data_IF_787775768362
#
_entry.id   IF_787775768362
#
_cell.length_a   1.000
_cell.length_b   1.000
_cell.length_c   1.000
_cell.angle_alpha   90.00
_cell.angle_beta   90.00
_cell.angle_gamma   90.00
#
_symmetry.space_group_name_H-M   'P 1'
#
loop_
_entity.id
_entity.type
_entity.pdbx_description
1 polymer ?
#
# COMPACT_ATOMS: atom_id res chain seq x y z
N UNK A 1 8.54 -25.73 11.37
CA UNK A 1 7.32 -25.20 11.09
C UNK A 1 7.09 -23.53 11.54
N UNK A 2 6.52 -22.79 10.95
CA UNK A 2 5.98 -21.21 11.75
C UNK A 2 4.75 -21.19 12.22
N UNK A 3 4.44 -20.50 13.28
CA UNK A 3 2.89 -20.06 13.87
C UNK A 3 2.35 -19.42 12.17
N UNK A 4 3.19 -18.54 11.77
CA UNK A 4 2.79 -17.74 10.59
C UNK A 4 3.81 -17.17 9.72
N UNK A 5 3.64 -17.30 8.47
CA UNK A 5 4.59 -16.60 7.62
C UNK A 5 3.76 -14.91 7.09
N UNK A 6 4.73 -13.99 7.21
CA UNK A 6 3.93 -12.69 6.51
C UNK A 6 4.75 -12.25 5.19
N UNK A 7 4.14 -12.07 4.45
CA UNK A 7 4.42 -11.76 3.00
C UNK A 7 4.91 -10.16 2.83
N UNK A 8 6.21 -9.34 2.49
CA UNK A 8 5.80 -7.77 2.32
C UNK A 8 5.96 -7.20 3.91
N UNK A 9 7.34 -6.80 3.59
CA UNK A 9 7.74 -5.87 4.63
C UNK A 9 6.98 -4.26 5.01
N UNK A 10 5.90 -3.76 4.10
CA UNK A 10 5.46 -2.81 4.67
C UNK A 10 4.88 -2.30 5.87
N UNK A 11 3.79 -1.47 5.99
CA UNK A 11 3.30 -0.98 7.44
C UNK A 11 2.37 -2.21 8.00
N UNK A 12 1.77 -2.94 7.18
CA UNK A 12 0.59 -3.78 7.60
C UNK A 12 1.18 -4.81 7.91
N UNK A 13 2.51 -5.57 7.24
CA UNK A 13 3.27 -6.49 7.37
C UNK A 13 4.47 -6.31 8.96
N UNK A 14 5.20 -5.36 8.97
CA UNK A 14 5.90 -4.64 10.14
C UNK A 14 4.91 -5.34 11.45
N UNK A 15 3.63 -4.28 11.24
CA UNK A 15 2.98 -4.15 12.34
C UNK A 15 2.55 -5.79 12.66
N UNK A 16 1.87 -6.49 11.64
CA UNK A 16 1.66 -8.50 11.93
C UNK A 16 2.53 -8.35 12.72
N UNK A 17 4.16 -8.74 12.39
CA UNK A 17 5.44 -9.38 12.94
C UNK A 17 5.11 -8.71 13.94
N UNK A 18 5.47 -7.26 14.46
CA UNK A 18 5.27 -7.02 16.13
C UNK A 18 4.15 -7.79 16.44
N UNK A 19 2.64 -7.45 16.39
CA UNK A 19 1.76 -8.41 17.15
C UNK A 19 1.98 -9.68 17.41
N UNK A 20 2.94 -10.31 16.79
CA UNK A 20 3.07 -12.00 16.75
C UNK A 20 4.13 -11.83 17.65
N UNK A 21 5.28 -11.03 17.12
CA UNK A 21 6.26 -11.34 18.12
C UNK A 21 6.08 -10.89 19.94
N UNK A 22 5.34 -9.83 19.92
CA UNK A 22 4.95 -9.73 21.23
C UNK A 22 3.52 -10.87 22.02
N UNK A 23 3.22 -11.96 21.14
CA UNK A 23 2.89 -12.99 21.50
C UNK A 23 3.49 -13.70 21.63
N UNK A 24 5.15 -14.18 21.21
CA UNK A 24 5.68 -15.41 21.38
C UNK A 24 5.48 -15.74 20.07
N UNK A 25 4.58 -15.63 19.15
CA UNK A 25 4.89 -16.91 17.86
C UNK A 25 5.79 -16.73 16.65
N UNK A 26 6.27 -17.67 16.69
CA UNK A 26 7.03 -18.21 15.62
C UNK A 26 6.33 -17.83 14.37
N UNK A 27 7.63 -16.60 13.88
CA UNK A 27 6.86 -15.48 12.81
C UNK A 27 8.34 -15.88 11.82
N UNK A 28 7.75 -15.93 10.66
CA UNK A 28 8.47 -15.67 9.62
C UNK A 28 8.34 -13.79 8.70
N UNK A 29 9.15 -12.99 8.94
CA UNK A 29 8.67 -11.84 7.53
C UNK A 29 9.52 -12.17 6.52
N UNK A 30 8.96 -12.65 5.17
CA UNK A 30 9.37 -12.58 3.70
C UNK A 30 9.23 -10.82 3.32
N UNK A 31 10.48 -10.29 2.55
CA UNK A 31 10.68 -8.70 2.31
C UNK A 31 11.35 -8.75 0.91
N UNK A 32 10.48 -8.56 0.09
CA UNK A 32 11.44 -8.45 -1.69
C UNK A 32 11.78 -6.72 -1.23
N UNK A 33 11.86 -6.09 -0.57
CA UNK A 33 11.97 -4.49 -0.60
C UNK A 33 11.81 -3.57 -1.55
N UNK A 34 10.79 -4.11 -2.26
CA UNK A 34 9.58 -3.32 -3.19
C UNK A 34 8.75 -2.81 -2.50
N UNK A 35 8.61 -1.26 -2.40
CA UNK A 35 7.29 -0.78 -1.71
C UNK A 35 6.97 0.19 -2.34
N UNK A 36 5.21 0.37 -2.28
CA UNK A 36 4.63 1.39 -3.55
C UNK A 36 4.80 2.39 -3.34
N UNK A 37 5.21 3.21 -1.82
CA UNK A 37 5.74 4.65 -1.35
C UNK A 37 7.28 4.54 -1.35
N UNK A 38 8.08 3.54 -2.40
CA UNK A 38 9.75 3.87 -2.39
C UNK A 38 9.98 5.43 -2.57
N UNK A 39 8.64 5.68 -3.19
CA UNK A 39 9.13 7.20 -4.14
C UNK A 39 9.39 8.30 -3.57
N UNK A 40 8.37 7.76 -2.13
CA UNK A 40 7.84 9.03 -1.31
C UNK A 40 8.70 9.48 -0.45
N UNK A 41 9.15 10.90 -0.36
CA UNK A 41 10.14 11.08 0.35
C UNK A 41 9.57 11.23 1.90
N UNK A 42 8.77 12.23 2.14
CA UNK A 42 7.66 12.32 3.44
C UNK A 42 6.15 11.88 3.19
N UNK A 43 6.10 10.61 4.13
CA UNK A 43 4.73 10.41 4.65
C UNK A 43 3.95 11.41 5.35
N UNK A 44 2.30 11.67 4.91
CA UNK A 44 2.08 12.58 5.73
C UNK A 44 0.69 11.69 5.99
N UNK A 45 0.40 12.58 7.70
CA UNK A 45 -0.95 11.75 7.95
C UNK A 45 -0.88 10.62 8.37
N UNK A 46 -0.04 10.48 9.15
CA UNK A 46 0.38 9.33 10.35
C UNK A 46 0.13 10.05 11.74
N UNK A 47 0.00 9.85 12.76
CA UNK A 47 -0.26 9.95 14.11
C UNK A 47 0.94 10.06 14.43
N UNK A 48 1.54 11.30 15.41
CA UNK A 48 3.04 10.77 15.63
C UNK A 48 4.63 11.00 14.81
N UNK A 49 4.30 10.50 13.66
CA UNK A 49 5.15 10.46 12.34
C UNK A 49 4.46 11.07 11.07
N UNK A 50 4.52 12.00 11.30
CA UNK A 50 3.78 13.61 9.84
C UNK A 50 5.27 14.09 9.75
N UNK A 51 5.26 13.86 8.40
CA UNK A 51 6.06 14.34 7.32
C UNK A 51 7.42 13.40 7.66
N UNK A 52 7.51 12.06 8.33
CA UNK A 52 8.93 11.35 8.05
C UNK A 52 8.52 10.17 6.92
N UNK A 53 10.05 10.26 6.50
CA UNK A 53 10.56 9.32 5.81
C UNK A 53 9.78 7.49 5.14
N UNK A 54 9.28 7.24 4.76
CA UNK A 54 8.92 6.12 4.84
C UNK A 54 9.68 4.65 4.74
N UNK A 55 11.01 5.07 4.49
CA UNK A 55 12.53 4.24 4.73
C UNK A 55 12.69 4.20 6.25
N UNK A 56 12.92 4.95 6.46
CA UNK A 56 13.12 5.80 8.30
C UNK A 56 11.92 4.61 8.65
N UNK A 57 10.46 5.02 8.52
CA UNK A 57 9.43 4.21 9.60
C UNK A 57 9.83 2.81 9.74
N UNK A 58 10.00 2.31 8.37
CA UNK A 58 10.56 0.85 8.10
C UNK A 58 11.90 0.18 9.06
N UNK A 59 12.55 1.14 8.71
CA UNK A 59 13.68 0.91 9.69
C UNK A 59 13.73 0.98 11.22
N UNK A 60 13.10 1.47 11.72
CA UNK A 60 12.36 1.82 12.96
C UNK A 60 12.16 0.54 13.34
N UNK A 61 10.69 0.31 12.65
CA UNK A 61 9.79 -0.68 13.06
C UNK A 61 10.53 -2.20 13.17
N UNK A 62 11.33 -2.17 11.34
CA UNK A 62 12.78 -3.26 11.97
C UNK A 62 13.14 -3.67 12.95
N UNK A 63 13.76 -2.61 13.42
CA UNK A 63 14.53 -2.71 15.18
C UNK A 63 13.90 -3.01 16.10
N UNK A 64 12.39 -2.54 16.30
CA UNK A 64 11.70 -3.10 17.04
C UNK A 64 11.46 -3.97 17.15
N UNK A 65 11.00 -4.87 15.71
CA UNK A 65 10.69 -5.80 15.34
C UNK A 65 12.11 -7.20 16.16
N UNK A 66 13.05 -6.58 15.59
CA UNK A 66 14.60 -7.40 16.34
C UNK A 66 14.65 -8.04 17.63
N UNK A 67 13.77 -6.82 18.35
CA UNK A 67 14.12 -7.52 19.59
C UNK A 67 13.27 -8.80 20.40
N UNK A 68 12.46 -9.34 19.42
CA UNK A 68 11.79 -10.68 19.55
C UNK A 68 12.46 -11.63 18.75
N UNK A 69 12.59 -12.78 19.40
CA UNK A 69 13.52 -13.89 19.25
C UNK A 69 12.47 -15.20 18.27
N UNK A 70 11.21 -14.24 18.44
CA UNK A 70 10.25 -14.99 17.97
C UNK A 70 10.24 -14.87 16.44
N UNK A 71 10.87 -13.51 15.77
CA UNK A 71 10.33 -13.30 14.70
C UNK A 71 11.52 -13.00 14.17
N UNK A 72 11.78 -14.35 12.55
CA UNK A 72 12.70 -14.19 11.89
C UNK A 72 12.07 -13.22 10.82
N UNK A 73 13.43 -12.32 10.31
CA UNK A 73 12.82 -11.31 8.99
C UNK A 73 14.36 -12.05 7.71
N UNK A 74 13.56 -11.97 6.64
CA UNK A 74 14.56 -12.08 5.39
C UNK A 74 14.15 -11.29 4.86
N UNK A 75 15.45 -10.89 4.01
CA UNK A 75 14.93 -10.27 2.50
C UNK A 75 14.99 -11.21 1.37
N UNK A 76 13.70 -11.77 1.32
CA UNK A 76 13.62 -12.56 0.10
C UNK A 76 12.25 -12.19 -0.85
N UNK A 77 12.15 -12.52 -2.22
CA UNK A 77 10.97 -12.35 -2.76
C UNK A 77 10.47 -13.85 -2.22
N UNK A 78 9.18 -14.03 -2.37
CA UNK A 78 8.07 -14.91 -2.50
C UNK A 78 8.01 -15.38 -3.81
N UNK A 79 8.46 -16.56 -4.61
CA UNK A 79 8.30 -16.99 -5.84
C UNK A 79 7.15 -18.22 -6.03
N UNK A 80 6.45 -18.74 -4.91
CA UNK A 80 5.45 -20.14 -5.01
C UNK A 80 4.98 -20.08 -3.31
N UNK A 81 3.58 -20.50 -3.27
CA UNK A 81 2.52 -20.71 -2.60
C UNK A 81 1.80 -21.34 -2.91
N UNK A 82 1.37 -22.06 -2.16
CA UNK A 82 0.37 -22.98 -1.60
C UNK A 82 -0.24 -23.25 -0.15
N UNK A 83 -1.88 -23.19 -0.19
CA UNK A 83 -2.64 -23.76 1.06
C UNK A 83 -3.50 -25.15 0.76
N UNK A 84 -3.05 -25.67 1.96
CA UNK A 84 -4.02 -27.05 1.46
C UNK A 84 -3.72 -27.97 2.81
N UNK A 85 -4.77 -28.31 3.92
CA UNK A 85 -4.33 -29.52 5.01
C UNK A 85 -4.12 -28.97 5.93
N UNK A 86 -4.66 -27.82 5.94
CA UNK A 86 -4.01 -26.85 7.04
C UNK A 86 -2.51 -26.59 7.53
N UNK A 87 -2.16 -26.49 6.28
CA UNK A 87 -0.50 -26.11 5.95
C UNK A 87 -0.51 -25.10 4.67
N UNK A 88 0.29 -23.93 5.04
CA UNK A 88 0.46 -22.78 4.09
C UNK A 88 1.79 -23.55 3.66
N UNK A 89 2.32 -23.47 2.33
CA UNK A 89 3.71 -23.55 1.88
C UNK A 89 4.39 -22.39 1.21
N UNK A 90 5.45 -21.98 1.58
CA UNK A 90 5.78 -20.80 0.98
C UNK A 90 7.31 -20.80 0.38
N UNK A 91 7.74 -20.64 -1.02
CA UNK A 91 9.28 -20.65 -1.54
C UNK A 91 9.27 -19.31 -1.62
N UNK A 92 10.33 -18.72 -1.40
CA UNK A 92 11.17 -17.83 -1.04
C UNK A 92 12.80 -18.12 -1.19
N UNK A 93 13.62 -17.78 -2.54
CA UNK A 93 15.20 -18.01 -2.54
C UNK A 93 15.29 -19.37 -2.94
N UNK A 94 14.42 -20.58 -3.78
CA UNK A 94 14.29 -21.66 -3.45
C UNK A 94 14.28 -22.55 -2.43
N UNK A 95 14.24 -22.02 -0.85
CA UNK A 95 13.21 -22.71 0.15
C UNK A 95 12.09 -22.85 -0.01
N UNK A 96 11.45 -23.84 0.83
CA UNK A 96 10.02 -23.89 1.24
C UNK A 96 9.99 -23.85 2.67
N UNK A 97 9.03 -23.17 2.96
CA UNK A 97 9.03 -22.60 4.52
C UNK A 97 7.28 -23.38 4.34
N UNK A 98 7.13 -23.44 5.91
CA UNK A 98 5.39 -24.05 6.37
C UNK A 98 4.92 -23.21 7.33
N UNK A 99 4.00 -23.08 7.28
CA UNK A 99 3.32 -22.36 8.54
C UNK A 99 1.40 -22.72 8.49
N UNK A 100 1.02 -22.68 10.17
CA UNK A 100 -0.13 -22.96 9.57
C UNK A 100 -1.49 -21.58 8.97
N UNK A 101 -0.60 -20.33 9.25
CA UNK A 101 -1.18 -19.28 8.78
C UNK A 101 -0.26 -18.69 7.86
N UNK A 102 -0.73 -17.59 6.83
CA UNK A 102 0.03 -16.71 6.06
C UNK A 102 -0.85 -15.06 6.11
N UNK A 103 -0.15 -14.57 6.24
CA UNK A 103 -0.19 -12.99 5.79
C UNK A 103 -0.11 -12.23 4.76
N UNK A 104 -0.85 -11.94 3.98
CA UNK A 104 -0.40 -11.54 2.51
C UNK A 104 -0.28 -10.18 2.44
N UNK A 105 0.28 -9.01 2.37
CA UNK A 105 0.93 -7.69 2.85
C UNK A 105 2.05 -7.15 2.20
N UNK A 106 2.03 -7.84 0.69
CA UNK A 106 2.67 -7.74 -0.21
C UNK A 106 1.74 -6.17 -1.36
N UNK A 107 0.97 -5.45 -0.69
CA UNK A 107 0.46 -4.09 -1.09
C UNK A 107 0.01 -4.11 -2.86
N UNK A 108 0.42 -3.61 -3.48
CA UNK A 108 -0.08 -3.02 -4.92
C UNK A 108 0.85 -2.48 -5.84
N UNK A 109 0.71 -2.60 -6.84
CA UNK A 109 2.06 -1.34 -8.08
C UNK A 109 1.01 -0.70 -8.31
N UNK A 110 0.93 0.76 -8.78
CA UNK A 110 0.49 1.81 -9.36
C UNK A 110 1.07 1.38 -10.83
N UNK A 111 -0.70 2.06 -11.91
CA UNK A 111 0.00 1.52 -13.20
C UNK A 111 -0.08 3.32 -13.34
N UNK A 112 0.51 3.92 -13.58
CA UNK A 112 0.32 5.68 -13.83
C UNK A 112 0.20 5.55 -15.65
N UNK A 113 -0.68 6.45 -15.66
CA UNK A 113 -0.85 7.47 -17.15
C UNK A 113 0.82 7.40 -17.88
N UNK A 114 0.18 7.14 -18.96
CA UNK A 114 1.49 7.04 -19.94
C UNK A 114 2.00 8.78 -20.24
N UNK A 115 2.14 9.38 -19.20
CA UNK A 115 2.10 10.50 -20.22
C UNK A 115 3.79 11.36 -20.20
N UNK A 116 4.44 11.95 -20.65
CA UNK A 116 5.51 11.54 -20.96
C UNK A 116 5.95 12.98 -19.81
N UNK A 117 7.12 12.35 -18.91
CA UNK A 117 7.57 13.54 -17.68
C UNK A 117 7.26 13.16 -16.29
N UNK A 118 5.02 12.51 -16.63
CA UNK A 118 4.77 12.23 -15.19
C UNK A 118 5.61 11.26 -13.93
N UNK A 119 6.16 10.28 -14.46
CA UNK A 119 6.87 9.22 -14.04
C UNK A 119 7.61 9.83 -12.65
N UNK A 120 8.80 10.43 -13.55
CA UNK A 120 9.71 10.83 -12.81
C UNK A 120 9.43 12.45 -11.16
N UNK A 121 7.46 12.55 -11.74
CA UNK A 121 7.60 13.23 -10.35
C UNK A 121 6.72 12.55 -9.65
N UNK A 122 6.11 11.37 -9.43
CA UNK A 122 5.76 10.32 -9.16
C UNK A 122 5.91 9.97 -7.31
N UNK A 123 5.11 10.94 -6.59
CA UNK A 123 5.34 10.32 -5.37
C UNK A 123 5.43 11.51 -4.61
N UNK A 124 6.03 12.90 -5.03
CA UNK A 124 6.48 14.27 -4.73
C UNK A 124 5.53 15.36 -5.54
N UNK A 125 5.91 15.87 -6.74
CA UNK A 125 4.64 16.97 -7.33
C UNK A 125 3.38 16.29 -7.93
N UNK A 126 3.38 15.10 -8.12
CA UNK A 126 2.38 14.39 -8.94
C UNK A 126 1.85 12.88 -7.41
N UNK A 127 0.78 13.32 -6.76
CA UNK A 127 -0.01 12.44 -6.23
C UNK A 127 -0.94 11.73 -6.27
N UNK A 128 -1.88 10.86 -5.34
CA UNK A 128 -3.01 10.33 -5.39
C UNK A 128 -3.94 10.66 -4.62
N UNK A 129 -3.48 11.09 -3.45
CA UNK A 129 -3.95 11.31 -2.21
C UNK A 129 -4.18 12.43 -1.85
N UNK A 130 -5.42 13.19 -1.43
CA UNK A 130 -5.11 14.46 -1.29
C UNK A 130 -5.17 14.90 0.25
N UNK A 131 -5.17 13.50 0.91
CA UNK A 131 -5.19 13.42 2.74
C UNK A 131 -3.86 13.78 2.56
N UNK A 132 -2.84 13.39 2.40
CA UNK A 132 -1.25 12.80 2.14
C UNK A 132 -0.34 13.68 1.49
N UNK A 133 -0.64 14.39 0.28
CA UNK A 133 0.06 15.65 -0.25
C UNK A 133 -0.62 16.74 -0.56
N UNK A 134 -2.01 17.33 -0.03
CA UNK A 134 -2.72 18.69 -0.27
C UNK A 134 -2.29 19.32 0.48
N UNK A 135 -1.73 19.33 1.81
CA UNK A 135 -1.45 20.08 2.46
C UNK A 135 -0.01 20.99 2.27
N UNK A 136 1.03 20.30 1.54
CA UNK A 136 2.34 20.20 0.63
C UNK A 136 2.09 21.57 -0.40
N UNK A 137 0.84 21.79 -0.72
CA UNK A 137 0.25 22.78 -2.06
C UNK A 137 -0.59 23.63 -1.38
N UNK A 138 -1.02 24.14 0.07
CA UNK A 138 -1.64 25.13 0.42
C UNK A 138 -1.44 26.02 -0.12
N UNK A 139 -1.96 26.74 -0.23
CA UNK A 139 -2.25 28.41 -1.14
C UNK A 139 -1.56 28.58 -2.54
N UNK A 140 -1.31 27.67 -3.23
CA UNK A 140 -0.57 27.44 -4.27
C UNK A 140 -1.92 26.93 -5.25
N UNK A 141 -1.60 26.85 -6.54
CA UNK A 141 -2.29 26.33 -7.76
C UNK A 141 -2.11 24.83 -7.50
N UNK A 142 -3.03 24.28 -8.16
CA UNK A 142 -2.61 22.68 -8.31
C UNK A 142 -3.99 22.26 -9.33
N UNK A 143 -3.37 21.09 -9.98
CA UNK A 143 -4.32 20.31 -11.21
C UNK A 143 -4.77 18.82 -10.80
N UNK A 144 -6.24 18.75 -11.01
CA UNK A 144 -6.51 17.46 -10.72
C UNK A 144 -6.45 16.48 -12.56
N UNK A 145 -5.37 15.81 -12.67
CA UNK A 145 -5.36 15.14 -14.13
C UNK A 145 -6.22 14.15 -13.95
N UNK A 146 -7.17 14.34 -15.02
CA UNK A 146 -8.49 12.69 -14.09
C UNK A 146 -9.80 13.35 -14.97
N UNK A 147 -10.43 12.20 -14.87
CA UNK A 147 -12.20 12.65 -15.48
C UNK A 147 -13.20 12.48 -14.69
N UNK A 148 -14.43 13.07 -14.90
CA UNK A 148 -15.82 12.55 -14.35
C UNK A 148 -15.63 12.74 -13.12
N UNK A 149 -16.69 12.27 -12.49
CA UNK A 149 -17.31 12.46 -11.13
C UNK A 149 -16.10 12.10 -9.76
N UNK A 150 -15.21 11.40 -9.80
CA UNK A 150 -13.84 11.84 -9.01
C UNK A 150 -13.18 13.17 -8.99
N UNK A 151 -12.80 13.34 -10.63
CA UNK A 151 -12.20 14.44 -10.69
C UNK A 151 -12.67 15.70 -9.54
N UNK A 152 -13.91 15.84 -10.23
CA UNK A 152 -14.71 16.65 -9.40
C UNK A 152 -14.95 16.55 -7.90
N UNK A 153 -14.87 15.38 -7.32
CA UNK A 153 -14.91 14.93 -5.74
C UNK A 153 -13.38 15.88 -5.42
N UNK A 154 -12.37 15.27 -6.04
CA UNK A 154 -11.14 15.95 -5.51
C UNK A 154 -10.55 17.03 -5.79
N UNK A 155 -11.10 17.59 -6.64
CA UNK A 155 -11.16 18.98 -6.69
C UNK A 155 -11.99 20.11 -5.57
N UNK A 156 -13.24 19.23 -5.27
CA UNK A 156 -13.65 19.77 -4.01
C UNK A 156 -13.00 19.85 -2.86
N UNK A 157 -12.17 18.81 -2.87
CA UNK A 157 -11.79 18.74 -1.78
C UNK A 157 -10.65 19.47 -1.08
N UNK A 158 -9.49 19.97 -2.71
CA UNK A 158 -8.85 20.46 -2.70
C UNK A 158 -8.91 22.25 -1.97
N UNK A 159 -10.23 22.12 -3.04
CA UNK A 159 -10.83 23.68 -2.52
C UNK A 159 -10.43 24.70 -1.42
N UNK A 160 -10.50 24.20 -0.33
CA UNK A 160 -10.02 24.62 1.33
C UNK A 160 -8.33 24.93 1.17
N UNK A 161 -7.78 24.19 0.78
CA UNK A 161 -6.37 24.07 0.68
C UNK A 161 -5.74 24.97 -0.43
N UNK A 162 -5.79 24.77 -1.47
CA UNK A 162 -5.13 25.17 -2.72
C UNK A 162 -5.65 26.75 -3.05
N UNK A 163 -4.85 27.22 -4.19
CA UNK A 163 -5.29 28.94 -3.93
C UNK A 163 -6.31 28.62 -5.39
N UNK A 164 -6.28 27.99 -6.54
CA UNK A 164 -6.71 27.70 -7.43
C UNK A 164 -6.56 26.11 -7.72
N UNK A 165 -7.89 25.34 -8.48
CA UNK A 165 -7.79 24.39 -8.41
C UNK A 165 -8.28 23.87 -10.13
N UNK A 166 -7.08 23.72 -10.59
CA UNK A 166 -7.55 22.98 -12.33
C UNK A 166 -8.06 21.70 -12.53
N UNK A 167 -8.67 21.29 -12.99
CA UNK A 167 -9.22 19.88 -13.33
C UNK A 167 -9.26 19.91 -15.01
N UNK A 168 -8.46 19.34 -15.34
CA UNK A 168 -7.59 18.61 -16.63
C UNK A 168 -7.91 17.11 -17.21
N UNK A 169 -8.28 17.00 -18.32
CA UNK A 169 -8.34 15.80 -19.08
C UNK A 169 -6.64 15.00 -19.32
N UNK A 170 -7.03 13.96 -18.58
CA UNK A 170 -5.31 13.37 -18.68
C UNK A 170 -5.01 13.17 -20.47
N UNK A 171 -6.44 13.27 -21.46
CA UNK A 171 -6.49 13.20 -22.66
C UNK A 171 -5.77 14.70 -23.56
N UNK A 172 -5.77 15.53 -22.88
CA UNK A 172 -5.56 16.97 -22.79
C UNK A 172 -3.73 17.11 -22.81
N UNK A 173 -2.79 16.45 -21.46
CA UNK A 173 -1.65 16.64 -21.38
C UNK A 173 -0.88 15.95 -22.29
N UNK A 174 0.03 16.82 -23.02
CA UNK A 174 0.88 16.61 -23.83
C UNK A 174 2.47 15.54 -22.77
N UNK A 175 2.68 16.53 -22.09
CA UNK A 175 3.70 16.29 -21.13
C UNK A 175 3.92 17.29 -19.85
N UNK A 176 4.68 16.59 -18.52
CA UNK A 176 4.64 17.07 -17.59
C UNK A 176 6.56 17.71 -17.28
N UNK A 177 6.73 18.48 -16.94
CA UNK A 177 8.12 19.01 -16.77
C UNK A 177 8.14 19.88 -15.39
N UNK A 178 9.53 19.28 -14.91
CA UNK A 178 9.76 19.91 -12.96
C UNK A 178 9.59 21.34 -13.71
N UNK A 179 9.17 22.41 -12.68
CA UNK A 179 9.68 23.54 -12.03
C UNK A 179 10.66 23.61 -10.86
N UNK A 180 11.38 24.37 -11.06
CA UNK A 180 11.93 24.56 -9.41
C UNK A 180 11.46 24.38 -8.33
N UNK A 181 9.87 25.25 -8.33
CA UNK A 181 8.74 25.39 -7.63
C UNK A 181 7.56 24.72 -7.87
N UNK A 182 7.59 23.34 -8.24
CA UNK A 182 6.04 22.68 -9.25
C UNK A 182 6.76 22.43 -10.29
N UNK A 183 5.40 22.49 -10.98
CA UNK A 183 4.90 21.63 -12.56
C UNK A 183 4.93 22.48 -13.17
N UNK A 184 5.48 22.63 -14.79
CA UNK A 184 4.45 22.55 -16.37
C UNK A 184 4.08 21.44 -16.87
N UNK A 185 2.72 21.75 -16.92
CA UNK A 185 1.64 20.83 -17.49
C UNK A 185 1.76 21.49 -19.03
N UNK A 186 2.07 20.71 -19.93
CA UNK A 186 1.96 21.16 -21.23
C UNK A 186 0.01 20.91 -21.79
N UNK A 187 -0.36 21.37 -22.33
CA UNK A 187 -1.59 21.70 -23.07
C UNK A 187 -2.00 21.70 -23.88
N UNK A 188 -3.13 20.98 -24.57
CA UNK A 188 -3.40 21.10 -25.89
C UNK A 188 -3.43 22.81 -25.85
N UNK A 189 -4.42 23.92 -25.17
CA UNK A 189 -4.48 24.99 -24.95
C UNK A 189 -3.57 25.64 -24.53
N UNK A 190 -2.69 25.27 -24.21
CA UNK A 190 -1.14 26.06 -23.64
C UNK A 190 -0.43 25.81 -22.48
N UNK A 191 0.15 26.19 -22.10
CA UNK A 191 1.33 25.75 -20.72
C UNK A 191 0.23 26.13 -19.38
N UNK A 192 0.28 25.01 -18.57
CA UNK A 192 0.05 25.43 -17.18
C UNK A 192 0.35 25.04 -16.04
N UNK A 193 0.81 26.41 -14.96
CA UNK A 193 1.98 26.00 -14.03
C UNK A 193 1.37 25.90 -12.92
N UNK A 194 1.63 24.79 -11.90
CA UNK A 194 1.41 24.38 -10.72
C UNK A 194 1.60 24.07 -9.76
N UNK A 195 1.68 24.16 -8.53
CA UNK A 195 2.26 23.60 -7.39
C UNK A 195 3.17 21.92 -7.08
N UNK A 196 1.87 21.55 -7.84
CA UNK A 196 1.64 20.09 -7.68
C UNK A 196 0.14 19.30 -8.17
N UNK A 197 0.20 18.04 -8.85
CA UNK A 197 -0.56 17.58 -9.73
C UNK A 197 -1.44 16.51 -9.05
N UNK A 198 -2.96 15.68 -8.90
CA UNK A 198 -3.10 14.98 -8.73
C UNK A 198 -4.03 14.00 -9.89
N UNK A 199 -3.51 12.69 -9.81
CA UNK A 199 -4.00 12.00 -10.54
C UNK A 199 -4.75 10.52 -9.90
N UNK A 200 -5.55 9.84 -10.65
CA UNK A 200 -5.90 8.39 -10.13
C UNK A 200 -5.38 7.49 -10.76
N UNK A 201 -4.10 6.65 -10.41
CA UNK A 201 -3.42 5.99 -11.31
C UNK A 201 -4.63 4.33 -11.24
N UNK A 202 -4.38 3.40 -12.41
CA UNK A 202 -4.77 2.31 -12.03
C UNK A 202 -4.02 1.29 -11.31
N UNK A 203 -4.38 -0.01 -10.71
CA UNK A 203 -3.57 -0.16 -9.57
C UNK A 203 -3.67 -2.21 -9.70
N UNK A 204 -2.65 -2.37 -9.31
CA UNK A 204 -2.92 -3.97 -9.75
C UNK A 204 -2.26 -4.56 -8.49
N UNK A 205 -2.54 -6.02 -7.80
CA UNK A 205 -1.49 -6.82 -6.86
C UNK A 205 -0.06 -7.22 -7.55
N UNK A 206 0.55 -7.42 -6.53
CA UNK A 206 2.35 -7.79 -6.44
C UNK A 206 2.32 -8.95 -7.22
N UNK A 207 2.72 -9.45 -8.50
CA UNK A 207 2.70 -11.39 -8.73
C UNK A 207 1.46 -12.00 -9.25
N UNK A 208 1.93 -12.94 -8.90
CA UNK A 208 0.64 -14.05 -9.51
C UNK A 208 0.31 -15.14 -7.96
N UNK A 209 0.99 -14.95 -6.74
CA UNK A 209 0.22 -15.23 -5.57
C UNK A 209 -1.15 -15.47 -5.65
N UNK A 210 -1.92 -14.52 -5.35
CA UNK A 210 -3.21 -14.70 -5.08
C UNK A 210 -4.10 -15.52 -6.08
N UNK A 211 -3.76 -15.67 -7.21
CA UNK A 211 -4.19 -16.46 -8.69
C UNK A 211 -3.94 -18.16 -8.50
N UNK A 212 -2.77 -18.26 -7.62
CA UNK A 212 -1.80 -19.39 -7.49
C UNK A 212 -2.91 -19.99 -5.86
N UNK A 213 -3.09 -19.17 -5.13
CA UNK A 213 -4.10 -19.22 -3.56
C UNK A 213 -5.54 -19.44 -4.25
N UNK A 214 -5.76 -18.80 -5.39
CA UNK A 214 -7.57 -18.88 -5.73
C UNK A 214 -8.45 -18.11 -4.89
N UNK A 215 -7.59 -16.97 -3.96
CA UNK A 215 -8.62 -15.95 -3.26
C UNK A 215 -9.68 -15.21 -3.86
N UNK A 216 -11.01 -15.33 -3.34
CA UNK A 216 -11.61 -14.40 -3.81
C UNK A 216 -11.43 -12.77 -3.97
N UNK A 217 -11.73 -11.84 -4.97
CA UNK A 217 -11.48 -10.70 -5.01
C UNK A 217 -12.60 -9.83 -4.96
N UNK A 218 -12.54 -8.88 -4.76
CA UNK A 218 -13.55 -8.02 -5.10
C UNK A 218 -13.51 -7.04 -5.85
N UNK A 219 -14.89 -6.67 -6.74
CA UNK A 219 -15.15 -5.74 -8.26
C UNK A 219 -13.65 -4.85 -8.50
N UNK A 220 -12.99 -4.16 -7.56
CA UNK A 220 -11.72 -3.61 -7.48
C UNK A 220 -10.77 -4.23 -7.29
N UNK A 221 -10.75 -5.64 -7.18
CA UNK A 221 -9.36 -6.13 -7.67
C UNK A 221 -8.76 -6.77 -6.39
N UNK A 222 -8.95 -5.89 -5.75
CA UNK A 222 -8.72 -6.13 -4.31
C UNK A 222 -8.92 -7.40 -3.69
N UNK A 223 -7.89 -8.36 -2.35
CA UNK A 223 -8.64 -9.38 -1.71
C UNK A 223 -9.89 -9.16 -1.32
N UNK A 224 -10.53 -9.90 -1.30
CA UNK A 224 -11.92 -10.05 -0.31
C UNK A 224 -11.33 -10.25 0.82
N UNK A 225 -12.15 -9.70 2.19
CA UNK A 225 -11.58 -9.85 3.44
C UNK A 225 -12.51 -9.94 4.48
N UNK A 226 -12.81 -10.35 5.46
CA UNK A 226 -13.60 -9.99 6.86
C UNK A 226 -13.01 -8.62 7.51
N UNK A 227 -13.44 -8.38 8.08
CA UNK A 227 -12.71 -6.64 9.32
C UNK A 227 -11.36 -7.46 10.08
N UNK A 228 -11.09 -8.81 10.19
CA UNK A 228 -10.11 -9.40 10.36
C UNK A 228 -8.91 -9.95 9.35
N UNK A 229 -9.20 -9.85 8.25
CA UNK A 229 -8.27 -9.74 7.04
C UNK A 229 -8.13 -11.45 6.55
N UNK A 230 -9.03 -12.01 6.67
CA UNK A 230 -9.44 -13.15 6.66
C UNK A 230 -10.09 -13.69 5.21
N UNK A 231 -9.26 -14.35 4.37
CA UNK A 231 -9.65 -14.28 3.20
C UNK A 231 -10.96 -15.68 2.73
N UNK A 232 -11.21 -16.07 1.48
CA UNK A 232 -11.59 -17.26 1.54
C UNK A 232 -11.20 -18.76 1.34
N UNK A 233 -9.43 -18.35 1.97
CA UNK A 233 -9.13 -19.74 1.70
C UNK A 233 -8.56 -19.57 3.07
N UNK A 234 -8.79 -20.80 3.95
CA UNK A 234 -8.46 -21.18 5.43
C UNK A 234 -6.72 -20.84 5.55
N UNK A 235 -6.88 -20.30 6.61
CA UNK A 235 -4.94 -20.18 7.06
C UNK A 235 -4.76 -18.76 6.27
N UNK A 236 -5.37 -18.40 5.00
CA UNK A 236 -4.87 -17.13 4.17
C UNK A 236 -5.33 -15.73 5.23
N UNK A 237 -4.39 -14.76 5.03
CA UNK A 237 -5.19 -13.36 5.43
C UNK A 237 -4.76 -12.60 4.46
N UNK A 238 -5.03 -11.15 4.69
CA UNK A 238 -4.59 -10.50 3.33
C UNK A 238 -4.89 -8.98 3.97
N UNK A 239 -3.80 -7.96 3.59
CA UNK A 239 -3.99 -6.92 4.85
C UNK A 239 -3.22 -5.49 4.20
N UNK A 240 -3.59 -4.39 4.33
CA UNK A 240 -3.12 -3.15 3.29
C UNK A 240 -3.61 -3.09 2.27
N UNK A 241 -2.88 -2.72 1.36
CA UNK A 241 -3.76 -1.86 -0.04
C UNK A 241 -3.95 -3.19 -0.71
N UNK A 242 -3.13 -4.12 -0.37
CA UNK A 242 -4.34 -5.61 -1.28
C UNK A 242 -5.23 -5.55 -0.68
N UNK A 243 -6.07 -5.61 0.06
CA UNK A 243 -7.26 -6.17 1.02
C UNK A 243 -8.54 -5.31 0.82
N UNK A 244 -9.69 -5.50 0.63
CA UNK A 244 -10.65 -4.87 1.12
C UNK A 244 -11.62 -5.66 1.67
N UNK A 245 -12.02 -5.02 2.56
CA UNK A 245 -12.77 -5.64 3.63
C UNK A 245 -14.78 -5.49 2.80
N UNK A 246 -15.60 -6.39 3.47
CA UNK A 246 -17.00 -6.20 2.29
C UNK A 246 -17.97 -4.69 2.85
N UNK A 247 -17.72 -4.46 4.17
CA UNK A 247 -18.11 -3.33 4.42
C UNK A 247 -17.41 -1.96 3.85
N UNK A 248 -16.61 -2.25 3.49
CA UNK A 248 -15.74 -0.75 2.49
C UNK A 248 -16.32 -0.80 1.37
N UNK A 249 -16.58 0.22 0.66
CA UNK A 249 -16.88 0.84 -1.16
C UNK A 249 -15.54 0.51 -1.73
N UNK A 250 -14.34 0.68 -1.30
CA UNK A 250 -13.37 0.28 -1.81
C UNK A 250 -11.72 0.30 -0.90
N UNK A 251 -10.84 -0.63 -1.48
CA UNK A 251 -9.69 -0.24 -0.78
C UNK A 251 -9.10 0.61 0.21
N UNK A 252 -8.52 0.64 1.26
CA UNK A 252 -8.43 2.21 1.76
C UNK A 252 -6.61 2.10 1.83
N UNK A 253 -6.51 2.65 0.56
CA UNK A 253 -4.61 3.13 0.79
C UNK A 253 -4.43 4.15 1.86
N UNK A 254 -4.36 3.57 2.76
CA UNK A 254 -3.42 4.49 3.94
C UNK A 254 -2.68 3.88 4.93
N UNK A 255 -1.64 4.53 4.99
CA UNK A 255 -0.45 3.83 6.24
C UNK A 255 -1.30 3.10 7.58
N UNK A 256 -2.11 4.08 8.14
CA UNK A 256 -3.25 4.12 9.26
C UNK A 256 -3.87 2.64 9.14
N UNK A 257 -4.32 2.71 8.24
CA UNK A 257 -5.13 1.27 7.91
C UNK A 257 -4.28 0.16 7.49
N UNK A 258 -3.52 0.30 7.00
CA UNK A 258 -2.45 -0.72 6.59
C UNK A 258 -1.61 -1.40 8.23
N UNK A 259 -1.56 -0.41 9.17
CA UNK A 259 -1.53 -0.57 10.51
C UNK A 259 -1.79 -1.14 11.11
N UNK A 260 -2.95 -1.10 11.01
CA UNK A 260 -4.33 -1.34 11.93
C UNK A 260 -4.78 -2.68 11.43
N UNK A 261 -5.02 -2.82 9.92
CA UNK A 261 -5.05 -4.18 9.67
C UNK A 261 -4.23 -5.25 9.56
N UNK A 262 -2.61 -5.20 9.81
CA UNK A 262 -1.55 -5.83 9.85
C UNK A 262 -2.27 -6.56 11.26
N UNK A 263 -2.22 -5.58 12.25
CA UNK A 263 -2.46 -5.45 13.79
C UNK A 263 -3.77 -7.09 14.40
N UNK A 264 -4.92 -6.64 13.08
CA UNK A 264 -6.28 -7.31 13.34
C UNK A 264 -6.10 -8.47 13.09
N UNK A 265 -5.09 -9.02 11.84
CA UNK A 265 -4.97 -10.03 10.85
C UNK A 265 -3.96 -11.25 11.90
N UNK A 266 -3.21 -10.23 12.39
CA UNK A 266 -2.04 -11.34 13.36
C UNK A 266 -3.11 -11.65 14.91
N UNK A 267 -3.83 -10.81 15.13
CA UNK A 267 -4.68 -11.04 16.44
C UNK A 267 -5.56 -12.27 16.15
N UNK A 268 -6.01 -12.27 14.60
CA UNK A 268 -6.76 -13.02 14.46
C UNK A 268 -6.69 -14.73 13.95
N UNK A 269 -5.01 -14.62 13.97
CA UNK A 269 -4.18 -16.20 13.71
C UNK A 269 -4.28 -16.42 15.00
N UNK A 270 -3.42 -15.06 15.88
CA UNK A 270 -3.32 -15.66 17.39
C UNK A 270 -4.74 -16.30 17.92
N UNK A 271 -5.71 -16.14 17.35
CA UNK A 271 -6.93 -16.58 18.27
C UNK A 271 -7.21 -17.74 17.57
N UNK A 272 -6.70 -18.02 16.34
CA UNK A 272 -6.87 -19.47 15.41
C UNK A 272 -6.15 -20.58 16.03
N UNK A 273 -4.83 -20.59 16.46
CA UNK A 273 -3.67 -20.88 16.98
C UNK A 273 -4.29 -21.53 18.26
N UNK A 274 -5.46 -21.32 19.11
CA UNK A 274 -5.87 -21.34 20.35
C UNK A 274 -7.28 -21.58 20.70
N UNK A 275 -7.82 -21.79 19.36
CA UNK A 275 -8.95 -22.25 18.84
C UNK A 275 -8.80 -23.68 19.15
N UNK A 276 -10.72 -24.33 20.30
CA UNK A 276 -10.30 -25.40 20.28
C UNK A 276 -10.52 -26.54 19.56
#
# INVERSE_FOLDING_TARGET
VYDAIIIGGGPAGLQAALTLGRMHRRTLLLDSGEYRNGTVRHAHNLLTNDGRDPAELRRIARAEIAAYDTVEMTDAAVSDISAGDGVVRVVADGRENRSTAVILATGVVDDLPPIPGLAAHWGDTVASCPFCHGHEFAGRPVAVINAGTHAEMVARMLKPVASEVHVVDPADVREVNGLDDGLRLHLDSGPLDVAGAFIAPGWRPRGDLLDRLGVQRQDSGAVRTDPFGRTSVEGVYAVGDLAQADHLPGPMFSLAAAIAGGQLAAVAVVQSLVAP
#
